data_IF_673871142600
#
_entry.id   IF_673871142600
#
_cell.length_a   1.000
_cell.length_b   1.000
_cell.length_c   1.000
_cell.angle_alpha   90.00
_cell.angle_beta   90.00
_cell.angle_gamma   90.00
#
_symmetry.space_group_name_H-M   'P 1'
#
loop_
_entity.id
_entity.type
_entity.pdbx_description
1 polymer ?
#
# COMPACT_ATOMS: atom_id res chain seq x y z
N UNK A 1 7.91 -10.71 -3.91
CA UNK A 1 8.03 -10.57 -5.39
C UNK A 1 7.03 -9.51 -5.19
N UNK A 2 5.53 -9.18 -5.30
CA UNK A 2 4.80 -8.24 -5.23
C UNK A 2 5.58 -6.56 -5.27
N UNK A 3 5.83 -6.30 -4.22
CA UNK A 3 7.12 -5.23 -4.00
C UNK A 3 7.47 -4.94 -5.42
N UNK A 4 8.88 -5.79 -6.03
CA UNK A 4 9.20 -5.56 -7.45
C UNK A 4 8.20 -5.75 -8.47
N UNK A 5 7.54 -6.29 -8.45
CA UNK A 5 6.13 -6.30 -9.99
C UNK A 5 6.21 -5.47 -9.54
N UNK A 6 5.29 -4.86 -8.33
CA UNK A 6 4.75 -3.31 -8.10
C UNK A 6 5.62 -2.16 -8.92
N UNK A 7 6.87 -2.05 -8.05
CA UNK A 7 8.30 -1.34 -8.81
C UNK A 7 8.58 -0.79 -10.34
N UNK A 8 8.30 -2.39 -10.91
CA UNK A 8 8.65 -2.65 -12.04
C UNK A 8 7.31 -2.18 -13.10
N UNK A 9 6.22 -2.25 -13.05
CA UNK A 9 4.95 -1.63 -13.49
C UNK A 9 4.84 -0.16 -13.11
N UNK A 10 5.19 0.71 -12.30
CA UNK A 10 5.50 1.90 -12.24
C UNK A 10 6.47 2.68 -13.05
N UNK A 11 8.07 1.70 -12.85
CA UNK A 11 8.92 2.45 -13.87
C UNK A 11 8.46 1.95 -15.35
N UNK A 12 7.66 0.76 -15.46
CA UNK A 12 7.62 0.95 -17.17
C UNK A 12 5.83 1.68 -17.52
N UNK A 13 4.90 2.14 -16.63
CA UNK A 13 4.21 3.62 -16.77
C UNK A 13 4.91 5.07 -16.56
N UNK A 14 5.94 5.01 -16.62
CA UNK A 14 6.99 6.62 -15.97
C UNK A 14 7.28 6.59 -17.25
N UNK A 15 7.86 5.14 -18.21
CA UNK A 15 8.47 5.19 -19.37
C UNK A 15 7.39 5.56 -20.91
N UNK A 16 6.48 4.78 -20.15
CA UNK A 16 5.34 4.97 -21.26
C UNK A 16 4.50 6.15 -21.31
N UNK A 17 4.12 7.03 -19.75
CA UNK A 17 3.93 8.24 -20.55
C UNK A 17 4.81 9.77 -20.49
N UNK A 18 5.73 9.29 -21.28
CA UNK A 18 6.99 10.20 -21.71
C UNK A 18 6.55 10.04 -23.31
N UNK A 19 5.69 8.96 -23.49
CA UNK A 19 5.46 9.14 -25.26
C UNK A 19 3.78 9.39 -25.04
N UNK A 20 3.58 9.21 -26.35
CA UNK A 20 2.15 9.61 -26.93
C UNK A 20 1.56 8.42 -27.41
N UNK A 21 1.77 7.29 -27.18
CA UNK A 21 0.79 5.94 -27.59
C UNK A 21 -0.10 5.87 -25.87
N UNK A 22 -1.08 6.21 -26.20
CA UNK A 22 -2.07 5.79 -25.27
C UNK A 22 -2.58 4.16 -24.96
N UNK A 23 -2.91 3.71 -26.13
CA UNK A 23 -2.63 1.83 -25.76
C UNK A 23 -1.90 1.80 -24.92
N UNK A 24 -0.59 2.21 -25.11
CA UNK A 24 0.46 1.50 -24.55
C UNK A 24 0.52 2.15 -23.01
N UNK A 25 0.02 3.18 -22.75
CA UNK A 25 -0.01 4.00 -21.55
C UNK A 25 -1.41 3.01 -20.33
N UNK A 26 -2.69 2.95 -21.44
CA UNK A 26 -3.93 2.34 -20.84
C UNK A 26 -3.47 0.86 -20.52
N UNK A 27 -2.73 0.24 -21.23
CA UNK A 27 -1.77 -1.13 -20.69
C UNK A 27 -1.39 -1.33 -19.52
N UNK A 28 -0.55 -0.32 -19.63
CA UNK A 28 0.50 -0.05 -18.46
C UNK A 28 -0.55 0.33 -17.06
N UNK A 29 -1.26 1.17 -17.13
CA UNK A 29 -1.97 1.31 -16.33
C UNK A 29 -3.02 0.29 -15.33
N UNK A 30 -3.37 -0.71 -16.57
CA UNK A 30 -4.05 -1.97 -16.33
C UNK A 30 -3.40 -2.83 -15.50
N UNK A 31 -1.88 -3.30 -15.92
CA UNK A 31 -0.87 -4.02 -15.28
C UNK A 31 -0.52 -3.72 -13.80
N UNK A 32 -0.02 -2.13 -13.72
CA UNK A 32 -0.09 -1.93 -13.09
C UNK A 32 -1.31 -1.61 -11.42
N UNK A 33 -2.53 -1.65 -12.11
CA UNK A 33 -3.97 -2.00 -11.01
C UNK A 33 -4.18 -3.24 -10.80
N UNK A 34 -3.24 -4.32 -11.93
CA UNK A 34 -3.46 -6.00 -11.49
C UNK A 34 -2.51 -6.25 -10.37
N UNK A 35 -1.27 -5.62 -10.71
CA UNK A 35 0.01 -6.02 -9.69
C UNK A 35 -0.51 -5.55 -8.19
N UNK A 36 -0.54 -4.31 -7.93
CA UNK A 36 -1.36 -3.96 -6.65
C UNK A 36 -2.55 -4.41 -6.04
N UNK A 37 -3.50 -4.95 -6.86
CA UNK A 37 -4.32 -5.19 -6.46
C UNK A 37 -4.54 -6.66 -5.07
N UNK A 38 -3.54 -7.64 -4.80
CA UNK A 38 -2.81 -8.18 -4.15
C UNK A 38 -2.82 -7.76 -2.88
N UNK A 39 -2.16 -6.12 -2.74
CA UNK A 39 -1.48 -5.99 -1.81
C UNK A 39 -2.28 -4.79 -1.09
N UNK A 40 -3.66 -4.79 -1.80
CA UNK A 40 -4.41 -3.77 -1.02
C UNK A 40 -5.88 -4.66 -0.46
N UNK A 41 -5.39 -6.18 -1.18
CA UNK A 41 -6.34 -7.07 -0.41
C UNK A 41 -5.85 -7.60 1.06
N UNK A 42 -4.06 -7.25 0.87
CA UNK A 42 -4.00 -7.74 2.44
C UNK A 42 -3.56 -6.91 3.24
N UNK A 43 -3.54 -6.04 2.77
CA UNK A 43 -3.95 -4.73 4.27
C UNK A 43 -5.23 -4.52 4.69
N UNK A 44 -6.19 -4.57 3.27
CA UNK A 44 -7.75 -4.71 3.85
C UNK A 44 -7.89 -6.19 5.40
N UNK A 45 -7.32 -7.24 4.92
CA UNK A 45 -7.08 -8.47 5.90
C UNK A 45 -6.48 -8.20 6.84
N UNK A 46 -5.83 -7.35 6.85
CA UNK A 46 -4.53 -6.67 7.88
C UNK A 46 -5.60 -6.21 8.85
N UNK A 47 -6.15 -5.21 8.34
CA UNK A 47 -7.23 -4.11 9.02
C UNK A 47 -8.26 -4.91 9.56
N UNK A 48 -8.85 -5.93 8.96
CA UNK A 48 -9.80 -6.65 9.38
C UNK A 48 -9.35 -8.16 10.71
N UNK A 49 -7.95 -8.29 10.73
CA UNK A 49 -7.96 -8.89 12.05
C UNK A 49 -7.53 -7.84 13.10
N UNK A 50 -8.56 -8.27 14.37
CA UNK A 50 -7.98 -7.70 15.62
C UNK A 50 -6.78 -7.76 15.87
N UNK A 51 -6.27 -6.41 16.09
CA UNK A 51 -4.64 -6.11 15.92
C UNK A 51 -4.59 -6.94 17.24
N UNK A 52 -4.54 -8.38 17.85
CA UNK A 52 -4.04 -8.75 18.81
C UNK A 52 -3.01 -8.22 19.11
N UNK A 53 -2.22 -7.30 19.93
CA UNK A 53 -0.88 -6.56 19.60
C UNK A 53 -1.05 -5.07 20.01
N UNK A 54 -2.98 -4.62 20.05
CA UNK A 54 -2.92 -2.92 19.79
C UNK A 54 -3.21 -3.13 21.68
N UNK A 55 -2.42 -2.72 22.42
CA UNK A 55 -2.81 -2.46 24.00
C UNK A 55 -3.51 -1.07 23.58
N UNK A 56 -4.12 -1.10 24.86
CA UNK A 56 -4.96 0.44 24.57
C UNK A 56 -3.65 1.08 24.39
N UNK A 57 -4.14 2.48 23.52
CA UNK A 57 -3.18 3.55 23.36
C UNK A 57 -3.73 4.80 24.49
N UNK A 58 -4.14 4.31 25.38
CA UNK A 58 -4.93 5.07 27.05
C UNK A 58 -4.83 4.58 28.25
N UNK A 59 -3.62 4.61 29.03
CA UNK A 59 -3.40 5.26 30.08
C UNK A 59 -1.65 4.81 30.90
N UNK A 60 -1.01 5.68 30.27
CA UNK A 60 0.20 6.22 30.74
C UNK A 60 0.82 7.46 30.49
N UNK A 61 -0.17 8.30 31.03
CA UNK A 61 0.65 9.53 31.27
C UNK A 61 -0.22 10.31 32.56
N UNK A 62 -0.87 9.99 33.83
CA UNK A 62 -0.53 10.90 34.63
C UNK A 62 -0.44 9.95 35.89
N UNK A 63 0.22 9.41 36.09
CA UNK A 63 0.92 9.09 37.78
C UNK A 63 2.09 9.97 37.69
N UNK A 64 2.01 11.57 38.04
CA UNK A 64 3.11 12.24 39.11
C UNK A 64 1.71 12.34 39.74
N UNK A 65 2.17 11.76 41.21
CA UNK A 65 1.47 12.02 42.45
C UNK A 65 2.66 12.82 42.84
N UNK A 66 2.21 13.93 43.31
CA UNK A 66 3.68 14.59 43.98
C UNK A 66 2.87 15.00 45.72
N UNK A 67 3.61 14.33 46.27
CA UNK A 67 3.78 13.84 47.91
C UNK A 67 4.82 13.98 48.43
#
# INVERSE_FOLDING_TARGET
EEKTAIEAAVVALEAAIKGDDKAAIDAKVEELSKVSAPVAQKMYAEQAQPAEGAAPQGEAAQKADDV
#
